data_IF_451215725358
#
_entry.id   IF_451215725358
#
_cell.length_a   1.000
_cell.length_b   1.000
_cell.length_c   1.000
_cell.angle_alpha   90.00
_cell.angle_beta   90.00
_cell.angle_gamma   90.00
#
_symmetry.space_group_name_H-M   'P 1'
#
loop_
_entity.id
_entity.type
_entity.pdbx_description
1 polymer ?
#
# COMPACT_ATOMS: atom_id res chain seq x y z
N UNK A 1 -17.95 -43.52 36.83
CA UNK A 1 -19.79 -43.54 37.19
C UNK A 1 -19.78 -43.62 35.86
N UNK A 2 -20.67 -45.21 36.03
CA UNK A 2 -22.01 -45.32 35.55
C UNK A 2 -22.28 -44.90 33.89
N UNK A 3 -22.27 -46.39 33.23
CA UNK A 3 -22.64 -46.78 31.65
C UNK A 3 -24.62 -46.60 31.54
N UNK A 4 -25.38 -45.86 30.79
CA UNK A 4 -26.11 -46.15 30.16
C UNK A 4 -26.52 -45.38 29.06
N UNK A 5 -26.23 -46.13 27.42
CA UNK A 5 -27.24 -46.42 26.77
C UNK A 5 -28.09 -45.58 25.79
N UNK A 6 -27.54 -45.25 24.64
CA UNK A 6 -28.26 -45.81 23.28
C UNK A 6 -29.93 -45.52 23.46
N UNK A 7 -30.29 -44.34 22.60
CA UNK A 7 -31.64 -44.73 21.88
C UNK A 7 -31.17 -43.06 20.57
N UNK A 8 -31.37 -43.80 19.45
CA UNK A 8 -32.05 -43.80 18.33
C UNK A 8 -33.63 -42.83 18.46
N UNK A 9 -33.81 -41.72 18.06
CA UNK A 9 -35.06 -41.73 17.02
C UNK A 9 -35.08 -40.09 16.46
N UNK A 10 -35.09 -40.36 14.76
CA UNK A 10 -35.62 -39.26 13.76
C UNK A 10 -36.68 -38.98 14.01
N UNK A 11 -37.31 -37.57 14.09
CA UNK A 11 -39.08 -37.04 14.05
C UNK A 11 -38.73 -36.05 13.03
N UNK A 12 -39.14 -36.50 11.48
CA UNK A 12 -39.78 -35.63 10.69
C UNK A 12 -40.96 -34.59 11.23
N UNK A 13 -41.29 -33.21 11.02
CA UNK A 13 -42.41 -32.83 11.02
C UNK A 13 -42.65 -32.01 10.47
N UNK A 14 -43.51 -32.37 8.91
CA UNK A 14 -43.56 -31.11 8.29
C UNK A 14 -45.31 -30.87 8.19
N UNK A 15 -45.41 -29.47 8.06
CA UNK A 15 -46.88 -28.66 8.21
C UNK A 15 -46.54 -26.96 7.84
N UNK A 16 -46.37 -26.74 6.33
CA UNK A 16 -47.50 -26.33 5.68
C UNK A 16 -47.96 -25.20 6.66
N UNK A 17 -48.29 -23.44 6.28
CA UNK A 17 -47.89 -23.06 5.13
C UNK A 17 -49.02 -21.71 5.15
N UNK A 18 -48.10 -20.45 4.37
CA UNK A 18 -49.17 -19.37 4.50
C UNK A 18 -48.43 -18.76 3.42
N UNK A 19 -49.42 -18.50 2.37
CA UNK A 19 -48.83 -17.47 1.49
C UNK A 19 -48.24 -16.13 1.64
N UNK A 20 -47.78 -15.54 1.32
CA UNK A 20 -47.27 -13.98 1.10
C UNK A 20 -46.79 -13.34 0.13
N UNK A 21 -48.13 -13.83 -1.40
CA UNK A 21 -47.76 -13.41 -2.29
C UNK A 21 -46.91 -11.45 -2.37
N UNK A 22 -46.25 -11.42 -3.01
CA UNK A 22 -44.74 -10.15 -2.85
C UNK A 22 -44.21 -10.19 -4.01
N UNK A 23 -44.39 -10.29 -5.21
CA UNK A 23 -43.87 -9.19 -6.40
C UNK A 23 -42.56 -9.89 -6.89
N UNK A 24 -42.76 -10.56 -8.07
CA UNK A 24 -41.57 -10.34 -9.08
C UNK A 24 -40.74 -9.00 -9.23
N UNK A 25 -40.19 -8.70 -8.72
CA UNK A 25 -39.22 -7.66 -9.32
C UNK A 25 -37.45 -8.15 -9.21
N UNK A 26 -37.33 -9.22 -9.86
CA UNK A 26 -36.02 -9.72 -10.49
C UNK A 26 -35.09 -8.54 -10.72
N UNK A 27 -34.67 -7.79 -9.48
CA UNK A 27 -33.51 -6.55 -10.21
C UNK A 27 -32.71 -7.58 -10.77
N UNK A 28 -32.14 -7.10 -12.05
CA UNK A 28 -31.03 -7.88 -12.97
C UNK A 28 -29.67 -7.41 -12.02
N UNK A 29 -29.03 -8.68 -11.73
CA UNK A 29 -27.88 -8.74 -11.26
C UNK A 29 -26.49 -7.62 -11.94
N UNK A 30 -26.28 -6.64 -11.29
CA UNK A 30 -25.55 -5.61 -12.03
C UNK A 30 -24.38 -6.38 -12.13
N UNK A 31 -24.06 -6.91 -13.58
CA UNK A 31 -23.06 -7.46 -14.34
C UNK A 31 -22.07 -6.92 -13.36
N UNK A 32 -20.79 -7.61 -12.59
CA UNK A 32 -19.49 -6.96 -12.30
C UNK A 32 -18.51 -6.27 -13.40
N UNK A 33 -18.71 -5.35 -13.88
CA UNK A 33 -17.54 -4.57 -14.87
C UNK A 33 -16.64 -4.64 -14.34
N UNK A 34 -15.66 -5.71 -15.11
CA UNK A 34 -14.35 -6.42 -14.64
C UNK A 34 -14.11 -5.08 -13.98
N UNK A 35 -13.31 -5.22 -12.63
CA UNK A 35 -13.19 -4.22 -11.93
C UNK A 35 -11.88 -3.84 -12.56
N UNK A 36 -11.48 -2.37 -12.69
CA UNK A 36 -10.62 -1.46 -13.04
C UNK A 36 -9.25 -2.19 -12.15
N UNK A 37 -8.59 -3.38 -12.00
CA UNK A 37 -7.60 -3.55 -11.16
C UNK A 37 -6.59 -2.84 -11.90
N UNK A 38 -6.13 -1.49 -13.25
CA UNK A 38 -5.23 -1.10 -13.26
C UNK A 38 -5.58 0.03 -12.50
N UNK A 39 -6.36 0.47 -11.73
CA UNK A 39 -6.77 1.93 -11.37
C UNK A 39 -6.83 1.73 -9.33
N UNK A 40 -6.27 0.57 -9.10
CA UNK A 40 -6.44 0.87 -7.77
C UNK A 40 -5.22 2.08 -7.31
N UNK A 41 -5.86 3.04 -6.86
CA UNK A 41 -4.60 4.05 -5.55
C UNK A 41 -3.92 3.13 -5.25
N UNK A 42 -2.27 3.76 -5.73
CA UNK A 42 -1.46 3.58 -4.91
C UNK A 42 -1.54 3.94 -3.58
N UNK A 43 -1.66 2.67 -2.55
CA UNK A 43 -1.96 2.51 -1.13
C UNK A 43 -0.71 2.92 -0.85
N UNK A 44 -0.41 4.28 -0.09
CA UNK A 44 1.21 4.68 0.27
C UNK A 44 0.22 4.87 1.95
N UNK A 45 1.11 4.86 2.76
CA UNK A 45 1.15 4.61 4.10
C UNK A 45 1.60 6.10 4.51
N UNK A 46 2.33 6.89 4.25
CA UNK A 46 2.77 7.81 4.07
C UNK A 46 1.55 8.80 3.54
N UNK A 47 1.43 8.70 2.65
CA UNK A 47 0.06 9.54 2.08
C UNK A 47 -1.05 9.57 2.97
N UNK A 48 -1.40 8.68 3.59
CA UNK A 48 -2.50 8.70 4.21
C UNK A 48 -2.17 9.39 5.54
N UNK A 49 -1.11 9.21 6.22
CA UNK A 49 -0.66 10.05 7.36
C UNK A 49 -0.65 10.98 7.04
N UNK A 50 -0.04 11.72 6.33
CA UNK A 50 -0.10 12.92 5.74
C UNK A 50 -1.56 13.54 5.37
N UNK A 51 -2.75 13.24 4.86
CA UNK A 51 -3.93 13.03 4.74
C UNK A 51 -4.51 13.68 5.93
N UNK A 52 -4.44 12.41 6.99
CA UNK A 52 -4.61 12.76 8.28
C UNK A 52 -4.34 13.88 9.12
N UNK A 53 -3.29 14.53 8.92
CA UNK A 53 -3.02 15.77 9.12
C UNK A 53 -3.92 17.22 9.20
N UNK A 54 -3.81 18.07 10.22
CA UNK A 54 -4.60 19.23 9.68
C UNK A 54 -3.99 20.30 8.67
N UNK A 55 -4.17 20.36 7.44
CA UNK A 55 -3.35 20.71 6.60
C UNK A 55 -4.44 22.11 5.75
N UNK A 56 -3.73 23.32 5.30
CA UNK A 56 -4.57 24.69 4.80
C UNK A 56 -5.07 23.83 3.41
N UNK A 57 -6.09 24.81 2.73
CA UNK A 57 -6.34 24.12 1.58
C UNK A 57 -5.94 24.17 0.78
N UNK A 58 -4.50 25.22 0.35
CA UNK A 58 -3.03 25.27 -0.50
C UNK A 58 -2.55 23.95 -0.55
N UNK A 59 -1.79 23.57 0.98
CA UNK A 59 -1.43 21.75 1.32
C UNK A 59 -2.26 21.44 0.67
N UNK A 60 -3.24 20.86 0.86
CA UNK A 60 -4.39 19.86 0.40
C UNK A 60 -4.16 19.55 -0.82
N UNK A 61 -4.50 20.70 -1.81
CA UNK A 61 -4.32 20.73 -3.02
C UNK A 61 -3.30 20.28 -3.36
N UNK A 62 -1.81 20.85 -2.89
CA UNK A 62 -0.35 20.54 -3.31
C UNK A 62 0.00 18.42 -3.00
N UNK A 63 -0.53 18.11 -1.60
CA UNK A 63 -0.19 16.85 -1.43
C UNK A 63 -1.43 15.99 -2.35
N UNK A 64 -2.49 16.14 -2.99
CA UNK A 64 -3.20 15.46 -3.72
C UNK A 64 -2.42 15.39 -5.08
N UNK A 65 -1.75 16.46 -5.68
CA UNK A 65 -1.16 16.53 -7.01
C UNK A 65 0.37 15.93 -6.89
N UNK A 66 1.21 15.97 -5.86
CA UNK A 66 2.10 15.26 -5.00
C UNK A 66 1.70 13.12 -5.09
N UNK A 67 0.20 13.10 -4.78
CA UNK A 67 -0.12 11.92 -4.82
C UNK A 67 -0.34 11.50 -5.62
N UNK A 68 -1.10 12.14 -6.76
CA UNK A 68 -1.73 12.06 -8.27
C UNK A 68 0.01 11.79 -9.07
N UNK A 69 0.67 11.82 -9.11
CA UNK A 69 1.84 11.61 -9.60
C UNK A 69 2.48 10.95 -9.08
N UNK A 70 2.69 10.46 -8.08
CA UNK A 70 3.13 9.23 -7.45
C UNK A 70 2.61 8.24 -7.41
N UNK A 71 1.26 8.05 -8.04
CA UNK A 71 0.26 7.11 -8.13
C UNK A 71 0.73 6.87 -9.86
N UNK A 72 0.39 7.81 -10.59
CA UNK A 72 0.44 7.33 -12.10
C UNK A 72 1.99 6.94 -12.11
N UNK A 73 3.12 7.44 -11.64
CA UNK A 73 4.62 6.85 -11.47
C UNK A 73 5.15 5.10 -11.38
N UNK A 74 3.76 4.92 -10.07
CA UNK A 74 3.85 3.76 -9.59
C UNK A 74 3.12 2.61 -11.00
N UNK A 75 2.13 3.27 -10.99
CA UNK A 75 1.33 2.54 -12.05
C UNK A 75 2.18 2.56 -13.10
N UNK A 76 2.81 3.07 -13.66
CA UNK A 76 3.83 3.09 -15.06
C UNK A 76 4.93 1.73 -14.96
N UNK A 77 5.11 1.67 -13.01
CA UNK A 77 6.45 0.95 -12.95
C UNK A 77 5.68 -0.37 -13.05
N UNK A 78 4.35 -0.59 -12.67
CA UNK A 78 3.66 -2.11 -12.74
C UNK A 78 3.65 -2.72 -13.90
N UNK A 79 3.57 -1.66 -14.81
CA UNK A 79 3.15 -2.29 -16.30
C UNK A 79 4.30 -2.45 -16.66
N UNK A 80 5.71 -1.71 -16.54
CA UNK A 80 7.30 -2.31 -16.80
C UNK A 80 7.30 -3.09 -15.95
N UNK A 81 6.58 -4.23 -15.17
CA UNK A 81 7.28 -5.19 -14.19
C UNK A 81 7.49 -5.20 -13.20
N UNK A 82 7.01 -4.27 -11.82
CA UNK A 82 7.00 -3.61 -10.66
C UNK A 82 5.72 -5.10 -9.86
N UNK A 83 6.37 -6.01 -10.00
CA UNK A 83 5.25 -6.79 -9.06
C UNK A 83 5.58 -7.33 -7.96
N UNK A 84 4.32 -8.29 -7.10
CA UNK A 84 4.79 -9.01 -5.81
C UNK A 84 6.23 -9.94 -5.64
N UNK A 85 6.52 -10.70 -6.40
CA UNK A 85 7.39 -11.05 -6.63
C UNK A 85 8.65 -10.76 -6.37
N UNK A 86 8.78 -9.36 -7.29
CA UNK A 86 10.22 -8.42 -7.28
C UNK A 86 10.31 -7.48 -6.02
N UNK A 87 8.73 -7.32 -5.24
CA UNK A 87 8.89 -6.43 -4.13
C UNK A 87 8.89 -7.33 -3.20
N UNK A 88 8.95 -8.84 -3.01
CA UNK A 88 9.04 -9.70 -1.98
C UNK A 88 11.04 -9.85 -2.09
N UNK A 89 11.20 -10.42 -3.42
CA UNK A 89 12.35 -10.24 -3.38
C UNK A 89 13.59 -9.06 -2.65
N UNK A 90 12.87 -8.04 -2.82
CA UNK A 90 14.05 -6.98 -2.84
C UNK A 90 13.33 -6.63 -1.34
N UNK A 91 12.86 -7.17 -0.54
CA UNK A 91 12.35 -6.86 1.20
C UNK A 91 13.25 -8.20 1.61
N UNK A 92 12.94 -9.53 1.21
CA UNK A 92 14.20 -10.42 1.54
C UNK A 92 15.63 -9.85 1.36
N UNK A 93 16.20 -9.27 0.07
CA UNK A 93 17.39 -8.63 0.00
C UNK A 93 17.82 -7.19 1.08
N UNK A 94 17.01 -6.69 1.63
CA UNK A 94 17.32 -5.60 2.44
C UNK A 94 16.98 -6.02 3.65
N UNK A 95 16.39 -7.73 4.53
CA UNK A 95 16.28 -7.86 5.27
C UNK A 95 17.70 -8.53 5.98
N UNK A 96 18.24 -9.28 4.86
CA UNK A 96 19.36 -10.06 4.93
C UNK A 96 20.57 -9.18 5.00
N UNK A 97 20.55 -8.08 4.28
CA UNK A 97 21.29 -7.04 4.51
C UNK A 97 21.51 -6.15 5.67
N UNK A 98 20.18 -5.68 6.53
CA UNK A 98 20.35 -5.98 7.84
C UNK A 98 20.46 -6.57 8.92
N UNK A 99 20.36 -7.69 8.79
CA UNK A 99 21.10 -8.79 9.24
C UNK A 99 22.24 -8.74 9.67
N UNK A 100 23.10 -8.55 8.35
CA UNK A 100 24.24 -8.79 8.17
C UNK A 100 24.87 -7.21 8.83
N UNK A 101 24.71 -6.24 9.28
CA UNK A 101 24.74 -5.34 9.74
C UNK A 101 24.78 -4.21 9.04
N UNK A 102 24.29 -4.10 7.56
CA UNK A 102 24.89 -2.87 6.37
C UNK A 102 23.44 -2.31 6.95
N UNK A 103 23.92 -1.00 6.75
CA UNK A 103 23.25 0.15 7.57
C UNK A 103 23.74 1.62 6.75
N UNK A 104 22.92 2.61 5.94
CA UNK A 104 23.07 3.94 5.42
C UNK A 104 22.16 3.78 3.97
N UNK A 105 23.22 5.14 3.66
CA UNK A 105 22.98 5.11 2.25
C UNK A 105 23.13 4.11 0.74
N UNK A 106 24.03 3.53 1.38
CA UNK A 106 24.66 2.20 0.07
C UNK A 106 23.64 1.02 -0.03
N UNK A 107 23.04 1.38 1.18
CA UNK A 107 22.64 -0.19 1.35
C UNK A 107 20.99 -0.61 0.11
N UNK A 108 21.19 0.21 -0.09
CA UNK A 108 19.84 0.14 -1.33
C UNK A 108 20.36 -0.22 -2.94
N UNK A 109 21.82 0.24 -3.05
CA UNK A 109 22.27 -0.07 -4.20
C UNK A 109 23.37 -1.69 -4.20
N UNK A 110 24.00 -1.78 -2.97
CA UNK A 110 24.30 -3.49 -2.41
C UNK A 110 23.19 -4.13 -2.24
N UNK A 111 22.17 -3.73 -2.04
CA UNK A 111 20.83 -4.87 -2.06
C UNK A 111 20.61 -5.33 -3.64
N UNK A 112 20.55 -4.10 -4.09
CA UNK A 112 20.12 -4.44 -5.65
C UNK A 112 21.47 -5.05 -6.32
N UNK A 113 22.89 -5.31 -6.14
CA UNK A 113 23.54 -5.80 -6.74
C UNK A 113 23.37 -6.97 -6.12
N UNK A 114 23.26 -7.49 -5.03
CA UNK A 114 23.59 -8.96 -4.75
C UNK A 114 21.73 -9.85 -5.20
N UNK A 115 20.98 -8.69 -5.63
CA UNK A 115 19.75 -9.33 -6.17
C UNK A 115 20.00 -10.45 -7.39
N UNK A 116 19.31 -11.99 -7.67
CA UNK A 116 19.30 -12.41 -8.74
C UNK A 116 18.51 -11.61 -9.57
N UNK A 117 18.67 -10.14 -10.22
CA UNK A 117 17.38 -10.24 -11.05
C UNK A 117 17.68 -9.65 -12.26
N UNK A 118 17.26 -9.62 -13.46
CA UNK A 118 17.62 -8.41 -14.64
C UNK A 118 17.53 -7.09 -14.61
N UNK A 119 18.50 -6.70 -15.33
CA UNK A 119 18.57 -5.35 -15.53
C UNK A 119 17.65 -4.25 -15.38
N UNK A 120 16.57 -4.88 -16.41
CA UNK A 120 15.48 -4.07 -16.55
C UNK A 120 14.66 -4.01 -14.87
N UNK A 121 14.86 -5.38 -14.55
CA UNK A 121 13.95 -5.08 -12.83
C UNK A 121 14.88 -4.60 -12.22
N UNK A 122 16.22 -4.36 -12.09
CA UNK A 122 16.83 -3.53 -11.31
C UNK A 122 16.44 -1.93 -11.80
N UNK A 123 16.00 -1.49 -13.29
CA UNK A 123 15.95 -0.39 -13.16
C UNK A 123 14.70 0.10 -12.49
N UNK A 124 13.55 -0.72 -12.97
CA UNK A 124 12.39 -0.50 -12.61
C UNK A 124 12.37 -0.63 -10.84
N UNK A 125 13.38 -1.38 -10.34
CA UNK A 125 13.39 -1.08 -8.45
C UNK A 125 14.05 0.35 -8.09
N UNK A 126 14.80 0.82 -8.98
CA UNK A 126 15.46 2.12 -9.00
C UNK A 126 14.89 3.48 -9.26
N UNK A 127 13.90 3.20 -10.54
CA UNK A 127 12.66 4.26 -10.72
C UNK A 127 11.95 4.18 -9.55
N UNK A 128 11.25 2.76 -8.83
CA UNK A 128 10.02 3.14 -7.79
C UNK A 128 11.16 3.70 -6.38
N UNK A 129 11.83 3.47 -6.32
CA UNK A 129 13.08 3.89 -5.19
C UNK A 129 13.04 5.66 -5.64
N UNK A 130 13.41 6.19 -6.49
CA UNK A 130 13.22 7.22 -7.05
C UNK A 130 11.98 8.08 -7.04
N UNK A 131 10.94 7.45 -7.76
CA UNK A 131 9.48 7.87 -7.49
C UNK A 131 9.12 8.13 -5.80
N UNK A 132 8.95 7.04 -4.62
CA UNK A 132 9.19 7.00 -3.52
C UNK A 132 9.99 8.28 -3.00
N UNK A 133 11.36 8.65 -3.10
CA UNK A 133 11.86 9.95 -3.12
C UNK A 133 11.52 10.72 -3.44
N UNK A 134 10.81 11.51 -4.42
CA UNK A 134 10.16 12.35 -4.80
C UNK A 134 9.04 12.81 -4.20
N UNK A 135 8.50 11.84 -4.06
CA UNK A 135 7.17 11.91 -3.04
C UNK A 135 7.58 12.00 -1.59
N UNK A 136 8.43 11.59 -0.86
CA UNK A 136 8.98 11.99 0.54
C UNK A 136 9.39 13.44 0.50
N UNK A 137 10.19 13.77 -0.61
CA UNK A 137 10.71 15.42 -0.81
C UNK A 137 9.66 16.29 -1.03
N UNK A 138 9.33 16.22 -1.64
CA UNK A 138 7.65 17.23 -1.97
C UNK A 138 7.19 17.14 -1.03
N UNK A 139 6.59 16.50 -0.01
CA UNK A 139 5.94 16.71 0.84
C UNK A 139 6.27 17.00 1.97
N UNK A 140 7.37 16.57 1.98
CA UNK A 140 8.94 17.75 3.34
C UNK A 140 8.37 19.26 2.98
N UNK A 141 8.66 19.30 1.44
CA UNK A 141 8.48 21.13 0.98
C UNK A 141 7.00 21.68 1.54
N UNK A 142 5.96 20.60 1.17
CA UNK A 142 4.66 21.24 1.53
C UNK A 142 3.79 21.38 3.13
N UNK A 143 4.64 20.53 3.96
CA UNK A 143 4.39 20.59 5.33
C UNK A 143 5.47 21.33 6.36
N UNK A 144 4.95 21.96 7.30
CA UNK A 144 5.12 22.16 8.38
C UNK A 144 6.11 21.53 9.42
N UNK A 145 7.56 21.95 10.25
CA UNK A 145 8.07 21.64 10.90
C UNK A 145 7.06 20.66 11.84
N UNK A 146 6.03 21.20 11.99
CA UNK A 146 4.94 20.59 13.27
C UNK A 146 4.25 19.74 12.99
N UNK A 147 3.71 19.83 11.58
CA UNK A 147 2.85 19.09 11.04
C UNK A 147 3.66 17.33 10.63
N UNK A 148 5.24 17.56 10.23
CA UNK A 148 6.05 16.24 10.23
C UNK A 148 6.59 15.95 11.61
N UNK A 149 6.21 16.58 12.82
CA UNK A 149 6.79 16.49 14.14
C UNK A 149 5.33 15.52 14.59
N UNK A 150 4.17 15.85 14.42
CA UNK A 150 3.34 14.92 14.14
C UNK A 150 2.70 13.75 13.81
N UNK A 151 3.58 13.31 13.23
CA UNK A 151 3.55 12.22 12.12
C UNK A 151 3.71 11.27 12.81
N UNK A 152 4.22 9.78 13.10
CA UNK A 152 4.46 8.39 13.74
C UNK A 152 5.65 8.83 13.24
N UNK A 153 6.81 8.11 14.18
CA UNK A 153 8.14 8.20 14.41
C UNK A 153 8.47 7.67 13.02
N UNK A 154 8.66 6.58 12.58
CA UNK A 154 8.42 6.12 11.22
C UNK A 154 8.81 7.07 9.99
N UNK A 155 7.57 7.64 10.04
CA UNK A 155 7.06 8.76 8.71
C UNK A 155 7.69 9.96 8.90
N UNK A 156 8.06 10.12 10.34
CA UNK A 156 8.74 12.01 10.91
C UNK A 156 10.18 11.84 10.41
N UNK A 157 10.88 10.28 11.03
CA UNK A 157 12.25 10.42 10.55
C UNK A 157 12.61 10.27 9.04
N UNK A 158 11.43 9.88 8.22
CA UNK A 158 11.77 9.95 6.49
C UNK A 158 11.48 11.24 5.89
N UNK A 159 10.53 11.81 6.60
CA UNK A 159 10.26 13.12 5.65
C UNK A 159 11.41 14.26 6.41
N UNK A 160 11.75 14.35 7.78
CA UNK A 160 12.88 14.98 8.06
C UNK A 160 14.32 15.23 7.04
N UNK A 161 14.46 13.67 7.15
CA UNK A 161 15.58 13.14 6.99
C UNK A 161 15.33 14.07 5.01
N UNK A 162 14.47 13.65 4.39
CA UNK A 162 13.70 14.52 2.93
C UNK A 162 14.17 15.82 3.06
N UNK A 163 13.49 16.61 3.85
CA UNK A 163 13.96 17.89 4.03
C UNK A 163 15.16 18.69 4.13
N UNK A 164 16.10 16.96 4.63
CA UNK A 164 17.35 17.90 5.12
C UNK A 164 18.19 17.55 3.82
N UNK A 165 18.45 16.69 3.04
CA UNK A 165 18.14 16.51 1.74
C UNK A 165 18.06 17.43 0.80
N UNK A 166 16.49 17.54 0.73
CA UNK A 166 16.65 19.40 -0.15
C UNK A 166 17.24 20.28 0.11
N UNK A 167 17.41 20.24 1.40
CA UNK A 167 18.05 21.52 2.19
C UNK A 167 19.66 20.99 1.72
N UNK A 168 20.33 20.43 1.35
CA UNK A 168 21.94 20.09 1.30
C UNK A 168 22.14 19.88 -0.48
N UNK A 169 21.02 19.93 -0.90
CA UNK A 169 20.90 19.91 -2.60
C UNK A 169 20.30 21.61 -3.17
N UNK A 170 20.16 22.51 -2.60
CA UNK A 170 19.47 24.02 -2.81
C UNK A 170 21.01 24.56 -2.39
#
# INVERSE_FOLDING_TARGET
MNKFCRWFCAALFLAVGSPAIAQDAKKPAAAKKPAAANQRAVNSPLLKAVEGLELTAEQKVKVKAIGKEFTEAMQGLRKKGLNQSLTKQRTEAVKKAREAGKKGVNLADEVLATMSITDEQKAVLKQASEAQAKLQEGLAAVLTKEQIAALPQQMKATLTRAANRAKKSA
#
